data_IF_594811263634
#
_entry.id   IF_594811263634
#
_cell.length_a   1.000
_cell.length_b   1.000
_cell.length_c   1.000
_cell.angle_alpha   90.00
_cell.angle_beta   90.00
_cell.angle_gamma   90.00
#
_symmetry.space_group_name_H-M   'P 1'
#
loop_
_entity.id
_entity.type
_entity.pdbx_description
1 polymer ?
#
# COMPACT_ATOMS: atom_id res chain seq x y z
N UNK A 1 10.58 -10.13 -12.19
CA UNK A 1 10.29 -9.08 -12.37
C UNK A 1 11.07 -7.24 -12.11
N UNK A 2 11.68 -7.77 -10.94
CA UNK A 2 12.82 -6.80 -10.13
C UNK A 2 14.23 -7.20 -10.88
N UNK A 3 14.21 -7.74 -11.27
CA UNK A 3 15.88 -8.17 -11.99
C UNK A 3 16.23 -7.16 -13.42
N UNK A 4 17.33 -6.58 -12.32
CA UNK A 4 17.58 -5.14 -13.78
C UNK A 4 16.78 -3.53 -13.02
N UNK A 5 16.35 -3.69 -11.48
CA UNK A 5 15.43 -2.20 -11.09
C UNK A 5 16.84 -1.27 -11.71
N UNK A 6 16.11 -0.01 -11.46
CA UNK A 6 17.08 0.95 -12.35
C UNK A 6 17.86 1.58 -10.94
N UNK A 7 17.45 1.06 -9.82
CA UNK A 7 17.49 1.48 -8.40
C UNK A 7 19.09 0.47 -8.10
N UNK A 8 19.39 -0.77 -8.40
CA UNK A 8 19.99 -1.39 -8.44
C UNK A 8 19.54 -2.10 -7.07
N UNK A 9 18.73 -2.08 -6.43
CA UNK A 9 18.08 -2.86 -5.46
C UNK A 9 17.75 -3.90 -5.66
N UNK A 10 18.05 -4.77 -4.39
CA UNK A 10 17.84 -6.49 -4.41
C UNK A 10 16.98 -6.97 -5.08
N UNK A 11 17.06 -7.53 -6.11
CA UNK A 11 16.03 -8.31 -7.06
C UNK A 11 15.51 -9.65 -6.62
N UNK A 12 16.50 -10.38 -5.46
CA UNK A 12 15.58 -11.65 -4.86
C UNK A 12 15.05 -10.73 -3.14
N UNK A 13 13.90 -11.34 -3.62
CA UNK A 13 13.03 -10.39 -2.57
C UNK A 13 12.79 -11.59 -1.37
N UNK A 14 12.52 -11.67 -0.15
CA UNK A 14 12.33 -12.50 0.99
C UNK A 14 10.92 -12.30 0.74
N UNK A 15 10.19 -13.32 0.98
CA UNK A 15 9.01 -13.52 0.90
C UNK A 15 7.98 -14.31 2.69
N UNK A 16 7.52 -13.69 3.39
CA UNK A 16 6.95 -14.49 4.74
C UNK A 16 5.48 -14.99 4.48
N UNK A 17 5.61 -15.71 4.06
CA UNK A 17 4.03 -16.73 4.53
C UNK A 17 3.90 -17.57 5.24
N UNK A 18 2.41 -16.85 6.34
CA UNK A 18 1.84 -17.68 7.67
C UNK A 18 1.17 -18.74 6.99
N UNK A 19 0.99 -19.59 7.76
CA UNK A 19 -0.02 -20.99 7.52
C UNK A 19 -0.66 -21.00 9.29
N UNK A 20 -2.22 -20.77 8.79
CA UNK A 20 -2.78 -21.06 9.94
C UNK A 20 -3.04 -22.72 10.84
N UNK A 21 -3.30 -22.22 12.03
CA UNK A 21 -3.05 -23.80 12.97
C UNK A 21 -3.97 -24.71 12.20
N UNK A 22 -3.24 -26.25 12.56
CA UNK A 22 -3.58 -27.73 11.44
C UNK A 22 -3.46 -27.24 10.05
N UNK A 23 -2.80 -26.42 9.86
CA UNK A 23 -2.53 -26.49 8.37
C UNK A 23 -1.60 -28.18 7.70
N UNK A 24 -0.49 -28.57 8.51
CA UNK A 24 0.23 -29.75 8.02
C UNK A 24 -1.28 -30.95 8.54
N UNK A 25 -1.78 -30.93 9.37
CA UNK A 25 -3.01 -32.20 9.76
C UNK A 25 -4.28 -32.18 8.31
N UNK A 26 -3.92 -31.69 8.14
CA UNK A 26 -5.18 -31.43 7.08
C UNK A 26 -5.00 -31.46 5.86
N UNK A 27 -3.99 -32.13 4.82
CA UNK A 27 -3.39 -32.09 3.61
C UNK A 27 -3.97 -31.42 2.62
N UNK A 28 -5.61 -32.29 2.21
CA UNK A 28 -6.37 -31.72 1.18
C UNK A 28 -7.05 -30.66 1.71
N UNK A 29 -7.36 -29.54 2.60
CA UNK A 29 -8.12 -28.57 2.79
C UNK A 29 -7.08 -27.72 2.00
N UNK A 30 -7.97 -26.59 1.17
CA UNK A 30 -7.36 -25.11 1.19
C UNK A 30 -7.91 -24.03 1.33
N UNK A 31 -6.99 -22.94 1.71
CA UNK A 31 -7.29 -22.15 2.20
C UNK A 31 -7.29 -20.66 1.76
N UNK A 32 -8.39 -19.41 2.39
CA UNK A 32 -8.23 -18.18 1.57
C UNK A 32 -6.91 -17.54 1.84
N UNK A 33 -6.61 -16.43 1.14
CA UNK A 33 -4.99 -15.94 0.79
C UNK A 33 -5.24 -14.43 1.32
N UNK A 34 -4.41 -13.96 2.25
CA UNK A 34 -4.92 -12.11 2.75
C UNK A 34 -3.51 -11.94 2.34
N UNK A 35 -2.76 -11.14 1.30
CA UNK A 35 -1.82 -10.62 1.39
C UNK A 35 -1.36 -9.06 2.25
N UNK A 36 -0.35 -9.23 2.43
CA UNK A 36 -0.01 -7.73 3.51
C UNK A 36 1.10 -6.92 3.17
N UNK A 37 0.26 -5.52 3.17
CA UNK A 37 1.90 -4.89 2.26
C UNK A 37 2.24 -3.84 3.53
N UNK A 38 3.58 -3.29 3.15
CA UNK A 38 3.47 -2.27 4.16
C UNK A 38 3.61 -0.92 3.90
N UNK A 39 3.42 0.11 4.84
CA UNK A 39 3.89 1.80 4.36
C UNK A 39 5.09 1.74 3.57
N UNK A 40 5.14 3.43 3.39
CA UNK A 40 6.18 3.67 3.12
C UNK A 40 7.06 3.80 4.22
N UNK A 41 8.82 3.73 3.95
CA UNK A 41 9.76 3.72 4.93
C UNK A 41 9.46 2.05 5.84
N UNK A 42 8.85 1.26 5.34
CA UNK A 42 8.40 0.12 5.29
C UNK A 42 9.52 -1.13 4.92
N UNK A 43 9.74 -2.17 5.50
CA UNK A 43 10.65 -3.46 4.79
C UNK A 43 9.80 -4.51 5.76
N UNK A 44 10.03 -5.73 5.16
CA UNK A 44 9.29 -7.30 5.47
C UNK A 44 9.37 -6.83 6.94
N UNK A 45 10.38 -6.84 7.71
CA UNK A 45 10.94 -7.08 9.46
C UNK A 45 10.04 -6.44 10.09
N UNK A 46 9.33 -5.63 10.18
CA UNK A 46 8.50 -4.50 10.65
C UNK A 46 7.19 -5.26 11.36
N UNK A 47 6.63 -6.47 10.58
CA UNK A 47 5.67 -7.40 11.08
C UNK A 47 6.18 -8.35 12.28
N UNK A 48 7.20 -8.29 12.36
CA UNK A 48 7.87 -8.58 13.96
C UNK A 48 8.54 -7.68 14.83
N UNK A 49 7.95 -6.56 14.43
CA UNK A 49 8.40 -5.30 15.57
C UNK A 49 8.02 -5.88 17.01
N UNK A 50 8.56 -6.18 17.79
CA UNK A 50 8.04 -6.13 19.29
C UNK A 50 8.01 -4.49 19.74
N UNK A 51 6.70 -4.84 20.41
CA UNK A 51 6.51 -3.38 21.49
C UNK A 51 5.98 -3.84 22.94
N UNK A 52 6.36 -3.23 24.04
CA UNK A 52 5.71 -3.42 25.86
C UNK A 52 4.06 -3.69 25.24
N UNK A 53 3.57 -4.54 26.16
CA UNK A 53 2.67 -5.20 26.25
C UNK A 53 2.01 -5.54 24.86
N UNK A 54 2.39 -5.46 23.72
CA UNK A 54 1.67 -5.94 22.31
C UNK A 54 2.86 -7.23 21.84
N UNK A 55 1.78 -8.09 21.09
CA UNK A 55 2.26 -8.89 20.72
C UNK A 55 2.60 -8.29 18.65
N UNK A 56 3.61 -9.03 18.22
CA UNK A 56 3.43 -9.15 16.62
C UNK A 56 2.31 -9.32 15.83
N UNK A 57 2.12 -8.38 14.33
CA UNK A 57 1.20 -9.28 13.66
C UNK A 57 1.45 -10.28 13.40
N UNK A 58 2.71 -11.25 13.52
CA UNK A 58 2.25 -12.31 13.22
C UNK A 58 1.76 -13.16 14.12
N UNK A 59 2.23 -12.84 15.41
CA UNK A 59 1.38 -13.83 16.78
C UNK A 59 0.60 -13.60 17.16
N UNK A 60 -0.25 -12.19 16.75
CA UNK A 60 -1.73 -11.94 16.89
C UNK A 60 -2.48 -12.44 15.57
N UNK A 61 -1.80 -13.04 14.92
CA UNK A 61 -2.61 -13.19 13.65
C UNK A 61 -2.67 -14.69 13.67
N UNK A 62 -1.98 -15.65 14.54
CA UNK A 62 -1.74 -16.98 15.24
C UNK A 62 -2.72 -17.21 15.99
N UNK A 63 -2.45 -15.93 17.39
CA UNK A 63 -3.77 -16.37 18.18
C UNK A 63 -4.98 -16.04 17.52
N UNK A 64 -5.27 -15.28 16.43
CA UNK A 64 -6.78 -15.15 16.17
C UNK A 64 -6.97 -16.49 15.61
N UNK A 65 -6.79 -16.89 14.80
CA UNK A 65 -6.89 -18.16 13.99
C UNK A 65 -6.94 -19.76 15.20
N UNK A 66 -6.17 -19.74 16.06
CA UNK A 66 -6.04 -20.82 17.15
C UNK A 66 -6.88 -20.49 18.08
N UNK A 67 -7.47 -19.33 18.12
CA UNK A 67 -9.17 -19.09 19.40
C UNK A 67 -10.05 -19.21 18.63
N UNK A 68 -10.23 -19.45 16.59
CA UNK A 68 -11.47 -19.40 16.14
C UNK A 68 -12.52 -18.17 15.94
N UNK A 69 -11.17 -17.19 16.12
CA UNK A 69 -11.81 -16.01 16.33
C UNK A 69 -12.49 -15.77 14.66
N UNK A 70 -11.81 -16.24 13.88
CA UNK A 70 -11.82 -16.04 12.37
C UNK A 70 -11.66 -17.55 11.61
N UNK A 71 -12.47 -17.88 10.41
CA UNK A 71 -11.84 -18.51 9.41
C UNK A 71 -10.28 -18.65 8.94
N UNK A 72 -9.97 -19.95 9.48
CA UNK A 72 -8.28 -19.68 8.87
C UNK A 72 -8.38 -19.50 7.55
N UNK A 73 -6.89 -18.51 7.55
CA UNK A 73 -6.32 -17.79 6.43
C UNK A 73 -5.41 -18.04 5.90
N UNK A 74 -4.18 -17.99 4.92
CA UNK A 74 -2.89 -18.50 4.88
C UNK A 74 -2.58 -16.80 4.72
N UNK A 75 -1.84 -16.01 5.34
CA UNK A 75 -1.04 -14.92 5.12
C UNK A 75 0.29 -14.69 4.41
N UNK A 76 0.31 -13.59 3.60
CA UNK A 76 1.55 -13.37 2.93
C UNK A 76 2.17 -11.88 3.19
N UNK A 77 3.16 -11.79 3.65
CA UNK A 77 3.41 -10.66 3.82
C UNK A 77 4.66 -10.30 3.00
N UNK A 78 4.46 -9.14 1.84
CA UNK A 78 5.34 -8.85 0.69
C UNK A 78 6.16 -7.69 0.90
N UNK A 79 7.69 -8.19 0.36
CA UNK A 79 8.55 -7.16 0.65
C UNK A 79 8.47 -6.49 -1.05
N UNK A 80 8.39 -5.10 -0.43
CA UNK A 80 8.35 -4.00 -1.66
C UNK A 80 9.06 -2.67 -1.51
N UNK A 81 10.24 -2.72 -0.08
CA UNK A 81 10.98 -1.43 0.03
C UNK A 81 11.86 -1.64 -1.06
N UNK A 82 12.54 -0.54 -1.79
CA UNK A 82 13.20 0.24 -2.35
C UNK A 82 14.07 1.35 -1.58
N UNK A 83 15.50 1.54 -2.54
CA UNK A 83 16.32 2.56 -1.73
C UNK A 83 15.65 3.53 -1.58
N UNK A 84 14.35 4.43 -2.10
CA UNK A 84 13.73 5.25 -2.32
C UNK A 84 12.63 6.22 -1.03
N UNK A 85 12.69 4.38 -0.54
CA UNK A 85 11.57 4.05 0.82
C UNK A 85 10.49 3.53 0.48
N UNK A 86 9.93 3.00 -0.81
CA UNK A 86 9.06 2.31 -1.18
C UNK A 86 8.45 2.28 -2.97
N UNK A 87 7.78 1.70 -3.24
CA UNK A 87 7.77 1.49 -4.75
C UNK A 87 5.75 1.69 -4.86
N UNK A 88 5.03 2.50 -3.87
CA UNK A 88 3.95 2.59 -4.31
C UNK A 88 3.09 1.56 -4.57
N UNK A 89 3.91 0.39 -4.75
CA UNK A 89 3.04 -1.03 -5.24
C UNK A 89 3.02 -0.58 -7.37
N UNK A 90 3.34 -0.02 -7.57
CA UNK A 90 3.20 0.58 -8.91
C UNK A 90 4.65 0.12 -10.08
N UNK A 91 4.18 -0.04 -11.16
CA UNK A 91 5.33 -0.74 -12.00
C UNK A 91 5.91 1.43 -12.75
N UNK A 92 7.30 1.14 -12.16
CA UNK A 92 8.07 2.78 -12.78
C UNK A 92 8.96 2.41 -13.01
N UNK A 93 9.18 3.29 -14.00
CA UNK A 93 10.86 3.79 -14.41
C UNK A 93 11.91 4.02 -13.53
N UNK A 94 11.40 4.95 -12.71
CA UNK A 94 12.01 5.25 -11.58
C UNK A 94 12.47 4.63 -10.75
N UNK A 95 11.47 3.05 -10.60
CA UNK A 95 11.62 2.36 -8.92
C UNK A 95 11.81 0.91 -9.59
N UNK A 96 10.99 0.74 -10.93
CA UNK A 96 11.32 -0.68 -10.91
C UNK A 96 9.27 -1.69 -11.02
N UNK A 97 9.29 -2.91 -11.61
CA UNK A 97 7.85 -3.44 -11.96
C UNK A 97 7.89 -4.06 -10.70
N UNK A 98 7.06 -3.31 -9.76
CA UNK A 98 6.45 -3.53 -8.20
C UNK A 98 5.00 -4.50 -7.88
N UNK A 99 4.38 -3.12 -9.10
CA UNK A 99 3.04 -3.91 -9.32
C UNK A 99 3.09 -5.58 -10.33
N UNK A 100 3.79 -5.51 -11.05
CA UNK A 100 3.88 -6.95 -11.85
C UNK A 100 4.88 -7.89 -10.95
N UNK A 101 5.36 -7.82 -10.45
CA UNK A 101 6.12 -8.34 -8.91
C UNK A 101 5.28 -9.28 -8.13
N UNK A 102 4.46 -8.04 -7.56
CA UNK A 102 2.96 -8.43 -6.87
C UNK A 102 2.73 -9.55 -7.64
N UNK A 103 1.49 -9.06 -8.84
CA UNK A 103 0.26 -9.99 -9.65
C UNK A 103 1.63 -11.28 -9.97
N UNK A 104 2.33 -11.22 -10.87
CA UNK A 104 3.09 -12.25 -11.68
C UNK A 104 4.25 -12.89 -11.32
N UNK A 105 4.68 -12.31 -10.10
CA UNK A 105 5.84 -13.30 -9.74
C UNK A 105 4.96 -13.83 -8.27
N UNK A 106 5.04 -13.15 -7.36
CA UNK A 106 4.14 -13.66 -5.81
C UNK A 106 2.72 -14.32 -5.92
N UNK A 107 1.96 -13.46 -6.32
CA UNK A 107 0.72 -14.46 -6.35
C UNK A 107 0.81 -15.70 -6.63
N UNK A 108 1.47 -15.70 -8.19
CA UNK A 108 1.45 -17.62 -8.55
C UNK A 108 2.29 -18.35 -8.08
N UNK A 109 3.17 -17.81 -7.17
CA UNK A 109 4.51 -18.32 -6.36
C UNK A 109 3.89 -19.34 -5.33
N UNK A 110 3.09 -18.20 -4.59
CA UNK A 110 2.32 -18.70 -3.58
C UNK A 110 1.34 -19.74 -3.46
N UNK A 111 0.05 -19.62 -4.50
CA UNK A 111 -0.64 -20.50 -5.10
C UNK A 111 -0.26 -21.74 -5.74
N UNK A 112 1.28 -21.93 -6.02
CA UNK A 112 2.05 -23.13 -6.45
C UNK A 112 2.57 -23.77 -5.64
N UNK A 113 2.84 -22.88 -4.14
CA UNK A 113 3.87 -23.74 -2.82
C UNK A 113 2.78 -23.83 -1.75
N UNK A 114 1.83 -22.90 -1.73
CA UNK A 114 0.80 -23.69 -0.31
C UNK A 114 -0.56 -23.69 -0.82
N UNK A 115 -1.64 -24.36 0.08
CA UNK A 115 -2.92 -24.77 -0.30
C UNK A 115 -3.94 -23.73 -0.07
N UNK A 116 -3.50 -22.61 -1.27
CA UNK A 116 -4.45 -21.51 -1.40
C UNK A 116 -5.84 -22.21 -2.25
N UNK A 117 -7.27 -21.51 -2.50
CA UNK A 117 -8.06 -21.51 -2.94
C UNK A 117 -7.58 -20.41 -4.44
N UNK A 118 -6.97 -20.63 -5.18
CA UNK A 118 -6.35 -20.19 -6.02
C UNK A 118 -7.27 -19.20 -7.29
N UNK A 119 -8.56 -18.77 -6.66
CA UNK A 119 -9.28 -17.10 -7.26
C UNK A 119 -9.22 -16.34 -6.46
N UNK A 120 -9.47 -15.37 -7.22
CA UNK A 120 -9.91 -14.09 -6.90
C UNK A 120 -10.58 -13.97 -5.48
N UNK A 121 -11.71 -14.92 -5.74
CA UNK A 121 -13.26 -14.87 -4.41
C UNK A 121 -12.64 -14.74 -3.46
N UNK A 122 -10.97 -15.99 -3.25
CA UNK A 122 -10.49 -16.05 -1.86
C UNK A 122 -9.26 -15.38 -1.72
N UNK A 123 -9.13 -14.41 -2.56
CA UNK A 123 -7.79 -13.72 -2.21
C UNK A 123 -8.49 -12.41 -1.90
N UNK A 124 -7.27 -11.62 -1.08
CA UNK A 124 -7.41 -10.74 -0.24
C UNK A 124 -6.15 -9.78 -0.06
N UNK A 125 -6.29 -8.30 0.12
CA UNK A 125 -5.63 -7.50 0.21
C UNK A 125 -5.16 -6.31 0.97
N UNK A 126 -4.11 -6.29 2.21
CA UNK A 126 -4.21 -5.45 3.06
C UNK A 126 -3.42 -4.47 3.11
N UNK A 127 -3.37 -3.19 3.62
CA UNK A 127 -1.81 -2.38 3.73
C UNK A 127 -2.57 -1.08 4.56
N UNK A 128 -1.37 -0.41 4.98
CA UNK A 128 -1.28 0.69 5.64
C UNK A 128 -0.69 1.94 4.91
N UNK A 129 -1.17 3.35 4.54
CA UNK A 129 -0.49 4.26 4.43
C UNK A 129 -0.01 3.67 2.29
N UNK A 130 0.85 3.56 2.10
CA UNK A 130 1.39 3.34 1.11
C UNK A 130 1.01 2.11 0.87
N UNK A 131 0.79 1.01 1.55
CA UNK A 131 0.45 -0.25 1.50
C UNK A 131 -1.15 -0.46 1.28
N UNK A 132 -1.67 0.58 2.02
CA UNK A 132 -3.25 0.94 1.57
C UNK A 132 -3.60 1.28 0.62
N UNK A 133 -2.43 1.95 -0.29
CA UNK A 133 -2.81 2.76 -1.34
C UNK A 133 -2.81 1.46 -2.46
N UNK A 134 -1.68 0.90 -1.87
CA UNK A 134 -1.37 -0.46 -2.93
C UNK A 134 -2.41 -1.69 -2.66
N UNK A 135 -3.27 -1.60 -1.60
CA UNK A 135 -4.40 -2.63 -1.40
C UNK A 135 -5.58 -1.70 -2.25
N UNK A 136 -5.96 -0.70 -2.24
CA UNK A 136 -7.11 -0.12 -3.18
C UNK A 136 -6.79 -0.17 -4.92
N UNK A 137 -5.19 0.12 -5.19
CA UNK A 137 -4.94 0.17 -6.76
C UNK A 137 -4.94 -1.23 -7.77
N UNK A 138 -4.43 -2.56 -6.63
CA UNK A 138 -4.35 -3.40 -7.20
C UNK A 138 -5.09 -4.06 -7.15
N UNK A 139 -6.53 -4.48 -6.60
CA UNK A 139 -7.77 -4.91 -7.34
C UNK A 139 -8.09 -3.87 -8.54
N UNK A 140 -8.36 -2.63 -8.53
CA UNK A 140 -8.69 -2.00 -9.81
C UNK A 140 -8.09 -2.11 -11.29
N UNK A 141 -6.61 -2.33 -11.02
CA UNK A 141 -5.66 -2.72 -12.11
C UNK A 141 -5.68 -4.19 -12.25
N UNK A 142 -6.33 -5.21 -11.55
CA UNK A 142 -6.23 -6.88 -11.50
C UNK A 142 -7.07 -7.39 -11.07
N UNK A 143 -8.33 -7.13 -11.64
CA UNK A 143 -9.73 -7.77 -10.78
C UNK A 143 -9.99 -8.75 -10.91
N UNK A 144 -9.01 -9.63 -11.75
CA UNK A 144 -8.71 -11.03 -11.84
C UNK A 144 -8.26 -11.75 -10.79
N UNK A 145 -7.29 -10.73 -10.05
CA UNK A 145 -6.25 -11.73 -8.80
C UNK A 145 -7.05 -11.07 -7.53
N UNK A 146 -7.87 -10.27 -7.12
CA UNK A 146 -8.55 -10.02 -5.54
C UNK A 146 -9.80 -9.64 -5.83
N UNK A 147 -10.26 -10.30 -4.76
CA UNK A 147 -12.07 -9.62 -4.72
C UNK A 147 -12.16 -9.22 -3.24
N UNK A 148 -11.27 -9.34 -2.57
CA UNK A 148 -11.24 -8.45 -0.97
C UNK A 148 -10.36 -7.49 -0.95
N UNK A 149 -10.50 -6.12 -0.27
CA UNK A 149 -9.52 -5.62 -0.63
C UNK A 149 -9.64 -4.64 1.56
N UNK A 150 -8.56 -4.22 2.45
CA UNK A 150 -8.83 -3.52 3.25
C UNK A 150 -7.67 -2.40 3.07
N UNK A 151 -7.84 -1.25 2.94
CA UNK A 151 -6.98 -0.12 2.84
C UNK A 151 -7.24 1.06 4.34
N UNK A 152 -5.80 1.20 5.06
CA UNK A 152 -5.58 1.47 6.39
C UNK A 152 -4.96 2.99 6.04
N UNK A 153 -5.80 4.38 5.89
CA UNK A 153 -5.33 5.24 5.90
C UNK A 153 -4.08 5.09 4.69
N UNK A 154 -4.88 4.67 3.61
CA UNK A 154 -4.45 4.64 1.93
C UNK A 154 -4.16 6.08 1.29
N UNK A 155 -2.97 6.37 1.03
CA UNK A 155 -2.67 7.68 0.20
C UNK A 155 -4.08 7.97 -1.16
N UNK A 156 -4.92 8.67 -0.87
CA UNK A 156 -5.91 9.04 -1.76
C UNK A 156 -5.89 10.61 -1.75
N UNK A 157 -6.90 11.46 -2.83
CA UNK A 157 -7.66 12.74 -2.77
C UNK A 157 -6.20 13.67 -2.90
N UNK A 158 -5.48 13.23 -4.01
CA UNK A 158 -3.81 13.59 -3.81
C UNK A 158 -4.11 15.22 -3.86
N UNK A 159 -4.52 15.93 -4.51
CA UNK A 159 -4.76 17.64 -4.73
C UNK A 159 -4.85 18.21 -3.04
N UNK A 160 -5.39 17.58 -2.27
CA UNK A 160 -5.12 17.48 -1.02
C UNK A 160 -4.18 16.95 0.01
N UNK A 161 -3.98 15.34 -0.20
CA UNK A 161 -3.06 15.08 1.04
C UNK A 161 -1.81 15.48 0.46
N UNK A 162 -1.62 15.24 -1.11
CA UNK A 162 0.21 15.48 -1.52
C UNK A 162 0.24 17.52 -1.36
N UNK A 163 -0.65 17.76 -2.08
CA UNK A 163 -0.16 19.03 -2.12
C UNK A 163 0.08 19.91 -0.91
N UNK A 164 -0.68 19.46 0.48
CA UNK A 164 -0.46 20.28 1.62
C UNK A 164 0.97 20.06 1.90
N UNK A 165 1.61 18.95 1.53
CA UNK A 165 3.00 18.55 1.62
C UNK A 165 3.94 19.12 1.11
N UNK A 166 3.75 19.57 -0.22
CA UNK A 166 4.80 20.36 -1.00
C UNK A 166 4.60 21.49 -0.86
N UNK A 167 4.19 22.38 0.30
CA UNK A 167 4.58 23.53 0.87
C UNK A 167 5.68 23.63 1.55
N UNK A 168 5.55 22.67 2.57
CA UNK A 168 6.76 22.11 3.16
C UNK A 168 8.13 22.07 2.17
N UNK A 169 7.87 21.24 1.35
CA UNK A 169 9.09 20.71 0.36
C UNK A 169 9.13 21.98 0.03
N UNK A 170 8.82 22.37 -0.82
CA UNK A 170 9.39 24.13 -1.65
C UNK A 170 10.38 24.72 -0.66
N UNK A 171 10.01 25.08 0.63
CA UNK A 171 10.59 25.81 1.67
C UNK A 171 11.89 24.97 1.83
N UNK A 172 11.58 23.63 2.06
CA UNK A 172 13.13 22.90 2.62
C UNK A 172 13.89 23.53 0.91
N UNK A 173 13.53 22.79 -0.03
CA UNK A 173 14.32 22.76 -1.23
C UNK A 173 14.75 24.80 -1.39
N UNK A 174 14.82 25.73 -1.05
CA UNK A 174 15.28 27.12 -0.79
C UNK A 174 16.65 26.81 -0.34
N UNK A 175 17.01 25.34 0.43
CA UNK A 175 18.12 25.45 0.85
C UNK A 175 18.88 25.10 -0.08
N UNK A 176 18.78 24.66 -1.44
CA UNK A 176 19.25 23.67 -1.93
C UNK A 176 19.18 24.38 -3.68
N UNK A 177 18.75 25.75 -3.64
CA UNK A 177 18.42 26.84 -4.96
C UNK A 177 17.33 26.22 -5.56
N UNK A 178 16.55 25.45 -5.04
CA UNK A 178 15.13 24.76 -5.80
C UNK A 178 15.70 23.60 -6.10
N UNK A 179 17.10 23.26 -6.45
CA UNK A 179 17.60 21.71 -6.98
C UNK A 179 17.04 20.73 -5.77
N UNK A 180 16.26 19.75 -6.19
CA UNK A 180 16.38 18.10 -5.61
C UNK A 180 16.91 17.19 -5.81
N UNK A 181 17.85 17.13 -7.31
CA UNK A 181 18.85 16.89 -7.59
C UNK A 181 20.10 16.59 -6.49
N UNK A 182 20.20 17.83 -6.19
CA UNK A 182 21.19 18.24 -5.40
C UNK A 182 21.19 18.22 -3.98
N UNK A 183 20.47 18.06 -3.59
CA UNK A 183 19.64 17.42 -1.75
C UNK A 183 20.02 16.29 -2.59
N UNK A 184 19.50 15.64 -3.27
CA UNK A 184 19.62 13.85 -3.21
C UNK A 184 21.11 13.35 -3.49
N UNK A 185 21.56 14.48 -3.89
CA UNK A 185 23.30 14.09 -4.25
C UNK A 185 23.81 14.07 -2.26
N UNK A 186 22.93 15.18 -1.57
CA UNK A 186 24.02 15.91 -0.24
C UNK A 186 23.47 14.40 0.80
N UNK A 187 22.30 14.10 0.20
CA UNK A 187 21.45 13.22 1.33
C UNK A 187 22.12 11.70 0.82
N UNK A 188 22.52 11.28 -0.57
CA UNK A 188 23.28 10.00 -0.43
C UNK A 188 24.94 9.87 0.22
N UNK A 189 25.47 10.95 -0.13
CA UNK A 189 26.68 11.13 0.30
C UNK A 189 26.76 10.91 1.93
N UNK A 190 25.83 11.50 2.54
CA UNK A 190 25.03 11.43 4.11
C UNK A 190 24.85 10.14 4.64
N UNK A 191 23.92 9.52 4.17
CA UNK A 191 23.65 8.51 4.43
C UNK A 191 22.65 8.24 5.40
N UNK A 192 22.38 9.44 6.01
CA UNK A 192 21.20 9.32 7.24
C UNK A 192 19.89 10.19 6.97
N UNK A 193 19.53 10.25 7.62
CA UNK A 193 17.90 11.08 8.01
C UNK A 193 18.70 12.39 9.11
N UNK A 194 19.80 13.31 8.56
CA UNK A 194 20.29 13.83 10.05
C UNK A 194 19.55 15.19 9.79
N UNK A 195 18.66 15.54 8.67
CA UNK A 195 18.28 16.92 8.58
C UNK A 195 16.81 17.46 8.94
N UNK A 196 16.01 18.35 9.33
CA UNK A 196 14.61 18.30 9.55
C UNK A 196 13.62 17.95 7.85
N UNK A 197 14.53 18.36 7.00
CA UNK A 197 13.81 17.89 5.39
C UNK A 197 14.05 17.02 5.19
N UNK A 198 15.08 16.26 5.58
CA UNK A 198 15.82 14.63 4.65
C UNK A 198 14.22 13.84 4.57
N UNK A 199 13.14 13.56 5.52
CA UNK A 199 12.40 13.15 5.88
C UNK A 199 11.11 13.63 4.49
N UNK A 200 10.77 14.66 4.65
CA UNK A 200 9.78 15.33 3.47
C UNK A 200 10.56 15.15 2.27
N UNK A 201 11.28 15.67 2.02
CA UNK A 201 12.38 15.44 0.60
C UNK A 201 12.59 13.95 0.09
N UNK A 202 12.78 13.13 0.89
CA UNK A 202 12.89 11.76 0.76
C UNK A 202 11.47 11.07 0.16
N UNK A 203 10.50 11.31 0.58
CA UNK A 203 9.12 11.37 0.76
C UNK A 203 8.33 11.73 -0.87
N UNK A 204 9.01 12.79 -1.07
CA UNK A 204 8.42 13.53 -2.26
C UNK A 204 9.24 12.87 -3.47
N UNK A 205 10.68 13.14 -3.12
CA UNK A 205 11.75 12.45 -4.15
C UNK A 205 10.98 10.81 -4.84
N UNK A 206 10.82 9.88 -3.52
CA UNK A 206 10.48 8.30 -3.89
C UNK A 206 9.23 8.47 -4.41
N UNK A 207 8.45 9.19 -4.02
CA UNK A 207 6.81 9.13 -4.68
C UNK A 207 7.05 9.45 -6.23
N UNK A 208 7.38 11.12 -6.29
CA UNK A 208 7.98 11.08 -7.94
C UNK A 208 8.37 10.18 -8.72
N UNK A 209 9.73 9.32 -7.90
CA UNK A 209 10.13 8.28 -8.65
C UNK A 209 9.01 7.09 -9.17
N UNK A 210 7.69 7.06 -8.42
CA UNK A 210 6.62 6.11 -8.79
C UNK A 210 5.76 6.80 -9.55
N UNK A 211 5.62 7.92 -9.10
CA UNK A 211 4.28 8.71 -10.40
C UNK A 211 4.88 9.18 -11.68
N UNK A 212 5.71 9.54 -11.46
CA UNK A 212 5.97 10.43 -12.84
C UNK A 212 7.88 10.70 -13.07
N UNK A 213 7.96 9.48 -13.05
CA UNK A 213 9.90 9.53 -13.63
C UNK A 213 9.73 9.45 -14.93
N UNK A 214 10.59 10.18 -15.21
CA UNK A 214 11.34 10.28 -16.46
C UNK A 214 11.42 8.27 -17.25
N UNK A 215 11.66 8.75 -18.42
CA UNK A 215 11.87 7.11 -19.22
C UNK A 215 13.31 7.01 -18.64
N UNK A 216 13.95 7.80 -18.54
CA UNK A 216 15.43 7.39 -17.89
C UNK A 216 15.12 6.93 -16.66
N UNK A 217 14.25 6.99 -15.88
CA UNK A 217 14.03 6.88 -14.40
C UNK A 217 14.50 8.06 -13.70
N UNK A 218 14.85 9.33 -14.15
CA UNK A 218 14.66 10.18 -12.89
C UNK A 218 13.55 10.41 -12.97
N UNK A 219 13.18 11.01 -11.27
CA UNK A 219 12.31 11.50 -10.82
C UNK A 219 11.78 12.79 -11.05
N UNK A 220 10.56 13.23 -11.61
CA UNK A 220 10.19 14.52 -11.75
C UNK A 220 8.98 15.26 -10.81
N UNK A 221 9.39 16.12 -9.78
CA UNK A 221 8.66 16.75 -8.85
C UNK A 221 7.57 17.29 -9.33
N UNK A 222 5.95 17.50 -8.83
CA UNK A 222 5.09 17.82 -9.78
C UNK A 222 5.20 19.46 -9.50
N UNK A 223 6.15 20.11 -9.05
CA UNK A 223 5.40 21.56 -8.80
C UNK A 223 7.05 22.28 -9.31
N UNK A 224 6.38 23.60 -9.50
CA UNK A 224 8.26 24.22 -9.63
C UNK A 224 8.76 24.65 -8.20
N UNK A 225 9.73 24.81 -8.17
CA UNK A 225 10.27 25.07 -6.42
C UNK A 225 10.91 26.43 -6.55
N UNK A 226 10.56 26.98 -7.30
CA UNK A 226 10.95 28.39 -7.38
C UNK A 226 9.19 29.57 -6.91
N UNK A 227 8.05 29.11 -7.95
CA UNK A 227 7.03 29.45 -7.76
C UNK A 227 6.04 28.90 -6.97
N UNK A 228 6.26 27.79 -7.07
CA UNK A 228 5.83 26.77 -6.01
C UNK A 228 4.34 26.31 -7.01
N UNK A 229 4.25 26.80 -8.24
CA UNK A 229 2.83 25.83 -9.66
C UNK A 229 3.09 24.98 -9.35
N UNK A 230 2.05 24.01 -9.82
CA UNK A 230 2.44 23.10 -9.91
C UNK A 230 2.45 22.71 -11.43
N UNK A 231 3.01 21.87 -12.47
CA UNK A 231 3.57 21.64 -13.05
C UNK A 231 2.35 20.73 -13.69
N UNK A 232 1.29 21.12 -15.00
CA UNK A 232 0.17 20.45 -15.07
C UNK A 232 0.58 18.82 -15.51
N UNK A 233 1.44 18.74 -16.68
CA UNK A 233 1.59 17.71 -17.06
C UNK A 233 2.37 16.62 -16.47
N UNK A 234 3.05 16.79 -15.31
CA UNK A 234 3.80 15.92 -13.97
C UNK A 234 2.72 15.82 -13.30
N UNK A 235 1.92 16.88 -12.65
CA UNK A 235 0.83 16.68 -11.60
C UNK A 235 -0.18 15.75 -12.28
N UNK A 236 -0.62 15.83 -13.47
CA UNK A 236 -1.38 14.96 -14.30
C UNK A 236 -1.33 13.42 -13.82
N UNK A 237 0.45 12.88 -13.84
CA UNK A 237 1.01 11.81 -14.31
C UNK A 237 0.22 11.32 -12.28
N UNK A 238 0.56 11.76 -11.88
CA UNK A 238 0.23 11.84 -10.38
C UNK A 238 -1.30 11.43 -9.94
N UNK A 239 -2.39 12.38 -11.25
CA UNK A 239 -4.12 12.18 -10.65
C UNK A 239 -4.19 11.23 -11.19
N UNK A 240 -4.04 10.61 -12.34
CA UNK A 240 -4.06 9.60 -13.08
C UNK A 240 -4.08 8.05 -12.21
N UNK A 241 -2.87 8.22 -11.44
CA UNK A 241 -3.04 7.23 -10.15
C UNK A 241 -3.64 7.38 -8.80
N UNK A 242 -4.49 8.47 -8.85
CA UNK A 242 -5.10 8.98 -7.78
C UNK A 242 -6.52 7.85 -7.09
N UNK A 243 -6.45 6.81 -6.41
CA UNK A 243 -7.68 5.93 -5.66
C UNK A 243 -8.65 6.89 -6.24
N UNK A 244 -9.27 7.61 -5.48
CA UNK A 244 -10.78 8.58 -5.81
C UNK A 244 -10.77 8.57 -7.12
N UNK A 245 -10.07 9.00 -8.14
CA UNK A 245 -10.15 9.19 -9.87
C UNK A 245 -10.05 8.36 -10.31
N UNK A 246 -9.69 7.19 -9.89
CA UNK A 246 -8.95 5.73 -10.70
C UNK A 246 -10.82 4.89 -10.25
N UNK A 247 -11.22 4.82 -9.27
CA UNK A 247 -12.70 4.12 -9.13
C UNK A 247 -13.88 4.71 -10.31
N UNK A 248 -13.83 5.68 -10.59
CA UNK A 248 -14.45 5.47 -11.96
C UNK A 248 -14.52 4.86 -13.33
N UNK A 249 -13.09 5.11 -13.51
CA UNK A 249 -12.94 3.66 -15.00
C UNK A 249 -12.52 2.51 -14.27
N UNK A 250 -12.57 2.30 -12.92
CA UNK A 250 -12.70 0.71 -12.42
C UNK A 250 -13.65 0.42 -11.69
N UNK A 251 -14.99 1.27 -12.43
CA UNK A 251 -16.65 0.83 -11.25
C UNK A 251 -16.94 -0.55 -11.54
N UNK A 252 -16.83 -1.46 -12.26
CA UNK A 252 -16.90 -2.62 -12.49
C UNK A 252 -16.06 -3.66 -11.47
N UNK A 253 -15.19 -3.30 -11.40
CA UNK A 253 -14.11 -3.97 -10.96
C UNK A 253 -14.42 -4.31 -9.14
N UNK A 254 -14.37 -2.80 -8.55
CA UNK A 254 -15.09 -2.06 -7.51
C UNK A 254 -16.29 -2.98 -7.20
N UNK A 255 -17.58 -2.70 -8.26
CA UNK A 255 -18.97 -3.59 -8.15
C UNK A 255 -18.75 -5.16 -7.68
N UNK A 256 -17.53 -6.18 -8.26
CA UNK A 256 -17.35 -7.07 -8.34
C UNK A 256 -17.04 -7.69 -7.21
N UNK A 257 -16.41 -6.93 -5.90
CA UNK A 257 -15.45 -7.16 -4.89
C UNK A 257 -16.19 -7.65 -3.88
N UNK A 258 -16.00 -8.61 -3.36
CA UNK A 258 -16.55 -9.12 -2.23
C UNK A 258 -16.73 -8.59 -0.75
N UNK A 259 -15.66 -7.89 -0.92
CA UNK A 259 -15.83 -7.06 0.47
C UNK A 259 -14.33 -5.90 0.14
N UNK A 260 -14.55 -4.54 0.80
CA UNK A 260 -13.85 -3.30 0.96
C UNK A 260 -14.17 -2.46 1.82
N UNK A 261 -12.75 -2.89 2.47
CA UNK A 261 -12.68 -1.62 3.99
C UNK A 261 -11.86 -0.90 3.67
N UNK A 262 -12.25 0.67 4.28
CA UNK A 262 -11.79 1.91 4.19
C UNK A 262 -11.59 2.14 5.36
N UNK A 263 -10.44 2.74 6.25
CA UNK A 263 -10.73 3.35 7.39
C UNK A 263 -9.69 4.50 7.44
N UNK A 264 -9.52 5.03 8.24
CA UNK A 264 -8.59 6.39 9.00
C UNK A 264 -8.55 6.70 10.07
N UNK A 265 -7.37 6.89 10.81
CA UNK A 265 -8.07 8.08 12.15
C UNK A 265 -8.23 9.37 11.79
N UNK A 266 -9.50 9.76 13.03
CA UNK A 266 -10.31 10.79 12.30
C UNK A 266 -9.06 12.05 12.59
N UNK A 267 -7.58 12.21 13.13
CA UNK A 267 -6.72 12.88 13.30
C UNK A 267 -5.76 12.43 12.88
N UNK A 268 -5.42 11.96 11.70
CA UNK A 268 -4.72 11.35 10.71
C UNK A 268 -3.80 13.06 10.31
N UNK A 269 -2.75 13.08 11.11
CA UNK A 269 -1.93 13.96 10.32
C UNK A 269 -1.33 14.55 8.99
N UNK A 270 -1.59 13.26 7.86
CA UNK A 270 -1.30 13.63 6.79
C UNK A 270 -2.66 13.84 6.15
N UNK A 271 -3.71 13.85 6.59
CA UNK A 271 -5.21 14.11 6.10
C UNK A 271 -5.71 12.81 5.18
N UNK A 272 -5.39 11.85 6.14
CA UNK A 272 -5.53 10.67 5.05
C UNK A 272 -7.16 9.95 5.20
N UNK A 273 -7.75 10.46 6.69
CA UNK A 273 -9.17 10.49 6.64
C UNK A 273 -10.04 11.19 5.78
N UNK A 274 -9.58 12.72 5.14
CA UNK A 274 -10.26 13.38 4.09
C UNK A 274 -10.40 12.22 2.64
N UNK A 275 -9.05 11.77 2.72
CA UNK A 275 -8.87 10.56 2.00
C UNK A 275 -10.09 9.47 1.60
N UNK A 276 -10.02 8.53 2.55
CA UNK A 276 -10.60 7.51 2.85
C UNK A 276 -12.37 7.85 2.38
N UNK A 277 -12.32 8.68 3.52
CA UNK A 277 -13.63 9.48 2.97
C UNK A 277 -14.22 10.08 1.52
N UNK A 278 -13.47 10.77 0.97
CA UNK A 278 -13.33 10.25 -0.71
C UNK A 278 -13.35 9.07 -1.20
N UNK A 279 -12.62 8.11 -1.10
CA UNK A 279 -12.71 6.59 -1.48
C UNK A 279 -14.04 6.10 -1.42
N UNK A 280 -14.70 6.55 -0.57
CA UNK A 280 -15.99 5.84 0.45
C UNK A 280 -16.94 6.11 -0.98
N UNK A 281 -16.96 7.82 -0.79
CA UNK A 281 -18.00 8.50 -1.96
C UNK A 281 -17.88 8.01 -3.32
N UNK A 282 -17.01 8.07 -3.96
CA UNK A 282 -15.94 7.26 -5.01
C UNK A 282 -16.69 6.13 -5.01
N UNK A 283 -16.49 4.86 -4.22
CA UNK A 283 -17.03 4.02 -4.16
C UNK A 283 -18.48 4.10 -4.21
N UNK A 284 -19.33 4.59 -3.31
CA UNK A 284 -20.68 4.83 -3.67
C UNK A 284 -21.35 5.27 -4.77
N UNK A 285 -20.27 6.11 -5.43
CA UNK A 285 -21.09 6.88 -6.36
C UNK A 285 -20.84 5.83 -8.26
N UNK A 286 -19.77 4.89 -7.42
CA UNK A 286 -19.91 3.90 -8.77
C UNK A 286 -20.55 2.71 -8.10
N UNK A 287 -21.50 2.33 -7.59
CA UNK A 287 -22.72 1.91 -7.31
C UNK A 287 -22.37 0.73 -6.57
N UNK A 288 -21.39 0.61 -5.43
CA UNK A 288 -20.66 -0.36 -4.88
C UNK A 288 -21.42 -0.60 -3.17
N UNK A 289 -22.20 -1.84 -3.59
CA UNK A 289 -23.54 -1.46 -2.56
C UNK A 289 -23.22 -1.44 -1.09
N UNK A 290 -23.59 -1.30 -0.14
CA UNK A 290 -23.10 -1.08 1.23
C UNK A 290 -22.48 -2.11 2.12
N UNK A 291 -23.59 -3.40 1.68
CA UNK A 291 -23.06 -4.57 2.41
C UNK A 291 -22.02 -5.30 1.88
N UNK A 292 -21.09 -4.67 0.71
CA UNK A 292 -19.92 -4.55 0.21
C UNK A 292 -18.71 -3.95 1.29
N UNK A 293 -19.19 -2.71 1.43
CA UNK A 293 -18.32 -1.73 1.90
C UNK A 293 -18.51 -1.71 3.60
N UNK A 294 -17.52 -1.22 4.03
CA UNK A 294 -16.91 -1.00 5.55
C UNK A 294 -16.44 0.33 5.46
N UNK A 295 -16.80 1.25 5.89
CA UNK A 295 -16.11 2.19 6.25
C UNK A 295 -16.02 2.98 7.71
N UNK A 296 -14.69 3.57 8.26
CA UNK A 296 -15.20 4.06 9.30
C UNK A 296 -13.95 5.07 9.21
N UNK A 297 -13.97 6.19 10.27
CA UNK A 297 -13.10 7.01 10.78
C UNK A 297 -12.92 7.05 11.98
N UNK A 298 -12.22 6.47 12.95
CA UNK A 298 -11.64 5.70 14.05
C UNK A 298 -10.90 7.18 14.74
N UNK A 299 -11.10 6.88 16.14
CA UNK A 299 -10.47 8.09 17.12
C UNK A 299 -8.73 7.36 17.19
N UNK A 300 -7.84 8.88 16.59
CA UNK A 300 -6.51 8.56 16.72
C UNK A 300 -5.87 8.93 15.56
N UNK A 301 -4.05 8.71 15.52
CA UNK A 301 -3.61 9.36 14.01
C UNK A 301 -3.15 8.51 13.12
N UNK A 302 -2.07 8.58 12.10
CA UNK A 302 -1.96 7.56 10.99
C UNK A 302 -0.64 6.91 12.39
N UNK A 303 -0.58 7.01 13.33
CA UNK A 303 0.69 6.18 14.20
C UNK A 303 -0.45 4.94 14.87
N UNK A 304 -1.49 5.08 15.34
CA UNK A 304 -2.72 4.40 15.93
C UNK A 304 -2.58 3.43 14.86
N UNK A 305 -2.10 3.17 13.91
CA UNK A 305 -3.10 1.81 12.99
C UNK A 305 -3.02 0.48 13.19
N UNK A 306 -2.03 0.41 13.92
CA UNK A 306 -1.19 -1.37 13.90
C UNK A 306 -2.68 -2.81 14.33
N UNK A 307 -3.16 -2.05 15.15
CA UNK A 307 -4.56 -2.81 15.41
C UNK A 307 -5.58 -3.39 14.43
N UNK A 308 -5.51 -2.24 13.10
CA UNK A 308 -6.50 -2.25 12.69
C UNK A 308 -6.17 -3.72 11.46
N UNK A 309 -4.79 -3.84 10.79
CA UNK A 309 -4.15 -5.03 10.45
C UNK A 309 -4.96 -6.47 10.41
N UNK A 310 -5.06 -6.56 12.37
CA UNK A 310 -5.73 -7.92 12.77
C UNK A 310 -7.27 -7.79 12.63
N UNK A 311 -7.86 -6.90 12.28
CA UNK A 311 -9.27 -6.34 12.71
C UNK A 311 -9.79 -6.31 10.95
N UNK A 312 -9.16 -6.25 9.81
CA UNK A 312 -9.03 -6.42 8.70
C UNK A 312 -8.75 -7.44 8.24
N UNK A 313 -7.90 -8.01 8.73
CA UNK A 313 -7.25 -9.62 8.64
C UNK A 313 -8.53 -10.71 8.77
N UNK A 314 -9.35 -10.87 10.01
CA UNK A 314 -10.00 -11.52 10.77
C UNK A 314 -11.52 -11.00 9.37
N UNK A 315 -12.11 -9.73 9.30
CA UNK A 315 -12.93 -9.32 8.28
C UNK A 315 -13.02 -9.94 7.16
N UNK A 316 -11.50 -9.99 6.35
CA UNK A 316 -11.32 -10.37 5.05
C UNK A 316 -10.71 -12.05 4.99
N UNK A 317 -11.16 -12.42 6.14
CA UNK A 317 -11.38 -14.07 6.46
C UNK A 317 -12.36 -14.65 6.11
N UNK A 318 -13.30 -13.83 7.00
CA UNK A 318 -14.49 -14.25 6.79
C UNK A 318 -15.57 -13.65 5.52
N UNK A 319 -15.17 -12.84 4.88
CA UNK A 319 -15.46 -12.24 3.30
C UNK A 319 -15.10 -13.19 2.28
N UNK A 320 -14.11 -14.04 2.12
CA UNK A 320 -12.99 -14.88 1.28
C UNK A 320 -13.43 -16.18 1.84
N UNK A 321 -14.10 -16.92 2.84
CA UNK A 321 -14.30 -17.89 3.35
C UNK A 321 -15.14 -18.67 1.98
N UNK A 322 -15.26 -19.70 1.65
CA UNK A 322 -15.66 -20.84 1.13
C UNK A 322 -17.09 -20.47 1.28
N UNK A 323 -18.22 -20.30 0.66
CA UNK A 323 -19.82 -20.81 1.20
C UNK A 323 -19.77 -21.82 1.37
N UNK A 324 -20.18 -22.14 2.81
CA UNK A 324 -20.78 -23.47 3.06
C UNK A 324 -21.41 -24.34 2.79
#
# INVERSE_FOLDING_TARGET
MLRGNPLGDPWRRPLWVYVPPGYDAEPDRRYPAVYILHGYLGHLEIWRNRAPFRKTLIEAADQLFADRAAPPAIVVYVDAWTSYGGSQYLDSPGTGRYHSYLCEEIVPWVDRHYRTLAHRDHRGIAGKSSGGYGAMITPMLRPDLFGGLASHAGDALFEYTCVAKFLGCIRFLRAYGGDIQRWWKEFQERGVLAKPADRSLLILYGVSACFSARTDGTPEIPFDPESGMLIPDVWRRWLDVDPVRMVSGHAEAMRSMRGIWIDSGAADEHHLDLGAQAVDQALARAGVRDETKRFELFPGGHGDLDQRHLLSLAWLAQRLAPSR
#
